data_IF_708710918367
#
_entry.id   IF_708710918367
#
_cell.length_a   1.000
_cell.length_b   1.000
_cell.length_c   1.000
_cell.angle_alpha   90.00
_cell.angle_beta   90.00
_cell.angle_gamma   90.00
#
_symmetry.space_group_name_H-M   'P 1'
#
loop_
_entity.id
_entity.type
_entity.pdbx_description
1 polymer ?
#
# COMPACT_ATOMS: atom_id res chain seq x y z
N UNK A 1 -63.11 8.58 -16.78
CA UNK A 1 -62.26 8.85 -16.57
C UNK A 1 -61.29 9.05 -15.62
N UNK A 2 -60.24 8.02 -15.02
CA UNK A 2 -58.98 8.20 -14.26
C UNK A 2 -57.69 8.82 -14.73
N UNK A 3 -57.28 9.69 -14.51
CA UNK A 3 -55.71 9.50 -15.11
C UNK A 3 -55.03 10.44 -13.33
N UNK A 4 -54.34 9.11 -12.92
CA UNK A 4 -53.30 9.05 -11.98
C UNK A 4 -52.17 10.08 -11.79
N UNK A 5 -52.26 10.91 -11.00
CA UNK A 5 -50.61 12.18 -10.76
C UNK A 5 -49.72 11.11 -10.70
N UNK A 6 -48.60 10.97 -11.40
CA UNK A 6 -47.58 9.84 -10.97
C UNK A 6 -46.38 10.72 -10.02
N UNK A 7 -47.11 10.61 -8.59
CA UNK A 7 -45.91 10.84 -7.78
C UNK A 7 -44.50 10.14 -7.72
N UNK A 8 -43.07 11.07 -8.25
CA UNK A 8 -42.38 11.26 -7.34
C UNK A 8 -41.20 9.69 -6.66
N UNK A 9 -41.50 8.92 -7.72
CA UNK A 9 -40.61 7.72 -7.43
C UNK A 9 -39.27 7.89 -8.34
N UNK A 10 -38.74 8.96 -9.02
CA UNK A 10 -37.75 9.22 -9.19
C UNK A 10 -36.56 9.70 -8.70
N UNK A 11 -36.82 9.70 -7.24
CA UNK A 11 -35.91 11.14 -6.35
C UNK A 11 -35.19 9.81 -5.47
N UNK A 12 -35.53 8.60 -4.91
CA UNK A 12 -35.39 7.64 -4.43
C UNK A 12 -34.20 6.67 -4.87
N UNK A 13 -33.89 6.69 -6.09
CA UNK A 13 -32.76 5.71 -6.88
C UNK A 13 -31.43 6.56 -6.67
N UNK A 14 -31.71 8.07 -6.81
CA UNK A 14 -30.55 8.16 -7.14
C UNK A 14 -29.30 8.87 -6.07
N UNK A 15 -29.77 8.33 -4.57
CA UNK A 15 -29.08 8.21 -3.54
C UNK A 15 -28.64 6.97 -3.03
N UNK A 16 -29.13 5.66 -3.49
CA UNK A 16 -28.19 4.64 -3.18
C UNK A 16 -26.95 4.84 -3.68
N UNK A 17 -26.66 5.14 -4.84
CA UNK A 17 -25.76 5.28 -5.44
C UNK A 17 -24.18 5.84 -4.96
N UNK A 18 -24.39 7.18 -3.75
CA UNK A 18 -23.81 8.41 -3.36
C UNK A 18 -23.35 7.37 -1.96
N UNK A 19 -23.63 6.28 -1.27
CA UNK A 19 -23.25 5.73 -0.14
C UNK A 19 -22.49 4.56 -0.31
N UNK A 20 -21.77 4.24 -1.64
CA UNK A 20 -21.34 3.89 -1.40
C UNK A 20 -19.45 4.69 -1.27
N UNK A 21 -19.05 4.88 0.17
CA UNK A 21 -17.93 5.43 0.35
C UNK A 21 -16.99 4.77 0.18
N UNK A 22 -16.37 5.21 -0.84
CA UNK A 22 -15.16 5.03 -1.71
C UNK A 22 -14.11 3.55 -1.04
N UNK A 23 -14.20 2.29 -0.92
CA UNK A 23 -13.59 1.41 -0.34
C UNK A 23 -12.37 1.60 -1.18
N UNK A 24 -11.20 2.82 -0.85
CA UNK A 24 -10.51 2.24 -1.36
C UNK A 24 -9.73 1.45 -1.96
N UNK A 25 -9.34 0.36 -2.57
CA UNK A 25 -9.08 -0.65 -3.26
C UNK A 25 -7.22 -0.50 -3.07
N UNK A 26 -6.57 -0.93 -2.61
CA UNK A 26 -5.19 -0.94 -3.43
C UNK A 26 -4.95 -1.30 -4.66
N UNK A 27 -4.15 -0.48 -5.81
CA UNK A 27 -4.12 -1.15 -7.21
C UNK A 27 -3.72 -2.33 -7.55
N UNK A 28 -4.13 -2.48 -8.64
CA UNK A 28 -4.30 -3.89 -9.27
C UNK A 28 -2.80 -4.06 -9.63
N UNK A 29 -2.30 -5.19 -9.75
CA UNK A 29 -0.52 -5.57 -9.91
C UNK A 29 -0.59 -6.23 -10.87
N UNK A 30 0.39 -6.26 -11.96
CA UNK A 30 0.56 -7.27 -13.12
C UNK A 30 1.68 -8.12 -12.30
N UNK A 31 2.24 -9.03 -13.25
CA UNK A 31 3.29 -9.65 -12.86
C UNK A 31 4.83 -8.80 -13.67
N UNK A 32 5.62 -8.52 -12.89
CA UNK A 32 6.79 -7.72 -13.17
C UNK A 32 7.43 -8.63 -14.61
N UNK A 33 7.93 -8.01 -15.29
CA UNK A 33 8.80 -8.52 -16.50
C UNK A 33 10.30 -7.92 -16.45
N UNK A 34 11.08 -8.60 -16.00
CA UNK A 34 12.58 -8.24 -16.03
C UNK A 34 13.21 -7.94 -14.51
N UNK A 35 14.85 -7.93 -14.69
CA UNK A 35 15.24 -7.85 -13.07
C UNK A 35 14.30 -6.67 -12.19
N UNK A 36 14.30 -7.55 -11.11
CA UNK A 36 13.59 -6.84 -9.95
C UNK A 36 14.80 -6.28 -9.19
N UNK A 37 14.49 -4.80 -8.70
CA UNK A 37 15.50 -4.10 -8.12
C UNK A 37 15.66 -3.96 -6.89
N UNK A 38 16.66 -4.35 -5.82
CA UNK A 38 17.15 -3.78 -4.69
C UNK A 38 16.34 -3.57 -4.21
N UNK A 39 15.16 -3.38 -3.55
CA UNK A 39 14.62 -2.00 -2.38
C UNK A 39 14.66 -2.31 -1.35
N UNK A 40 16.15 -3.26 -0.70
CA UNK A 40 16.37 -3.52 0.56
C UNK A 40 16.98 -2.32 1.51
N UNK A 41 17.12 -1.83 2.39
CA UNK A 41 17.56 -0.96 3.54
C UNK A 41 16.47 0.39 4.08
N UNK A 42 16.70 1.33 4.13
CA UNK A 42 16.15 2.31 5.17
C UNK A 42 15.84 3.38 3.70
N UNK A 43 14.61 4.01 4.16
CA UNK A 43 13.72 4.89 3.16
C UNK A 43 13.14 6.16 4.01
N UNK A 44 13.08 7.23 4.22
CA UNK A 44 12.55 7.89 5.24
C UNK A 44 11.92 9.21 4.05
N UNK A 45 10.91 9.92 4.76
CA UNK A 45 10.32 11.18 3.86
C UNK A 45 8.92 11.41 4.60
N UNK A 46 7.77 11.30 3.58
CA UNK A 46 6.85 11.96 4.37
C UNK A 46 5.10 10.72 3.80
N UNK A 47 4.57 10.94 4.37
CA UNK A 47 3.47 10.38 4.00
C UNK A 47 2.28 11.26 4.72
N UNK A 48 1.31 12.10 3.33
CA UNK A 48 0.44 13.13 4.60
C UNK A 48 1.19 14.53 5.09
N UNK A 49 2.16 14.66 4.75
CA UNK A 49 3.14 15.64 5.67
C UNK A 49 3.80 14.94 6.76
N UNK A 50 3.34 13.57 7.09
CA UNK A 50 3.74 13.27 8.65
C UNK A 50 4.78 12.72 8.74
N UNK A 51 6.24 12.57 9.08
CA UNK A 51 7.52 12.23 8.91
C UNK A 51 7.36 10.94 9.04
N UNK A 52 7.58 9.83 7.89
CA UNK A 52 7.58 8.17 7.85
C UNK A 52 9.20 7.97 7.89
N UNK A 53 9.29 6.70 8.46
CA UNK A 53 10.26 5.63 7.71
C UNK A 53 10.25 4.34 7.61
N UNK A 54 10.43 3.54 6.36
CA UNK A 54 10.44 2.43 6.24
C UNK A 54 12.10 1.96 6.00
N UNK A 55 11.45 0.34 6.62
CA UNK A 55 12.83 -0.25 6.47
C UNK A 55 12.63 -1.69 5.94
N UNK A 56 13.06 -1.86 4.73
CA UNK A 56 12.90 -2.63 3.82
C UNK A 56 13.93 -4.08 4.48
N UNK A 57 13.49 -5.04 5.49
CA UNK A 57 14.96 -6.23 5.51
C UNK A 57 14.58 -7.72 4.60
N UNK A 58 13.41 -7.67 4.27
CA UNK A 58 13.22 -9.20 3.11
C UNK A 58 12.65 -8.89 1.79
N UNK A 59 13.50 -9.03 0.99
CA UNK A 59 12.56 -9.08 -0.45
C UNK A 59 12.77 -10.61 -0.83
N UNK A 60 11.84 -11.56 -1.00
CA UNK A 60 11.41 -12.68 -1.89
C UNK A 60 10.06 -12.77 -2.09
N UNK A 61 9.63 -13.89 -2.87
CA UNK A 61 8.15 -14.07 -3.48
C UNK A 61 7.12 -13.71 -2.05
N UNK A 62 6.02 -13.18 -2.96
CA UNK A 62 5.21 -12.86 -1.26
C UNK A 62 4.43 -14.15 -1.71
N UNK A 63 3.39 -14.07 -0.67
CA UNK A 63 2.18 -14.62 -0.16
C UNK A 63 1.19 -14.49 -1.41
N UNK A 64 0.57 -15.93 -2.19
CA UNK A 64 -0.90 -14.97 -2.93
C UNK A 64 -1.22 -14.83 -2.55
N UNK A 65 -2.11 -13.56 -2.76
CA UNK A 65 -3.16 -13.03 -2.58
C UNK A 65 -3.89 -12.64 -3.79
N UNK A 66 -5.39 -12.63 -3.90
CA UNK A 66 -5.96 -13.29 -4.99
C UNK A 66 -5.88 -14.62 -5.46
N UNK A 67 -6.18 -15.48 -4.70
CA UNK A 67 -5.91 -17.02 -5.02
C UNK A 67 -6.96 -17.81 -4.55
N UNK A 68 -7.65 -18.64 -5.36
CA UNK A 68 -8.24 -19.83 -4.78
C UNK A 68 -7.49 -20.75 -4.17
N UNK A 69 -7.75 -20.99 -3.16
CA UNK A 69 -6.98 -22.13 -2.43
C UNK A 69 -7.92 -23.52 -1.94
N UNK A 70 -7.37 -24.33 -2.21
CA UNK A 70 -8.23 -25.77 -1.84
C UNK A 70 -6.89 -26.75 -0.94
N UNK A 71 -7.23 -26.22 0.29
CA UNK A 71 -6.53 -26.58 1.51
C UNK A 71 -5.41 -25.53 1.77
N UNK A 72 -3.90 -25.89 2.16
CA UNK A 72 -3.05 -25.01 2.30
C UNK A 72 -2.21 -24.52 0.72
N UNK A 73 -3.36 -25.61 -0.31
CA UNK A 73 -2.50 -25.25 -1.82
C UNK A 73 -3.20 -24.21 -2.55
N UNK A 74 -2.47 -22.97 -2.96
CA UNK A 74 -3.00 -22.17 -3.85
C UNK A 74 -3.05 -22.12 -5.52
N UNK A 75 -4.27 -22.87 -5.74
CA UNK A 75 -4.88 -23.40 -7.22
C UNK A 75 -4.83 -22.07 -8.48
N UNK A 76 -5.29 -20.57 -8.23
CA UNK A 76 -5.15 -19.83 -8.96
C UNK A 76 -4.50 -18.67 -7.57
N UNK A 77 -4.31 -18.14 -8.52
CA UNK A 77 -3.39 -16.55 -7.59
C UNK A 77 -2.05 -16.99 -8.25
N UNK A 78 -1.78 -15.23 -8.59
CA UNK A 78 0.02 -15.13 -9.27
C UNK A 78 0.85 -14.96 -8.11
N UNK A 79 1.97 -15.64 -8.06
CA UNK A 79 2.80 -14.99 -6.85
C UNK A 79 3.44 -13.90 -6.86
N UNK A 80 3.90 -12.52 -6.50
CA UNK A 80 4.61 -11.66 -7.21
C UNK A 80 5.48 -11.35 -5.83
N UNK A 81 7.02 -11.16 -6.41
CA UNK A 81 7.92 -10.66 -5.51
C UNK A 81 7.64 -9.87 -4.35
N UNK A 82 8.10 -9.56 -3.19
CA UNK A 82 7.30 -9.75 -1.69
C UNK A 82 8.80 -8.88 -1.08
N UNK A 83 8.14 -8.10 -0.31
CA UNK A 83 8.71 -7.42 0.72
C UNK A 83 8.35 -7.57 1.88
N UNK A 84 9.19 -7.43 3.36
CA UNK A 84 9.03 -7.50 4.39
C UNK A 84 9.80 -6.11 5.30
N UNK A 85 9.49 -5.98 6.23
CA UNK A 85 9.87 -4.64 6.82
C UNK A 85 9.32 -3.82 7.99
N UNK A 86 9.47 -2.95 8.67
CA UNK A 86 9.14 -1.78 9.53
C UNK A 86 8.23 -0.82 9.08
N UNK A 87 7.49 -0.27 8.76
CA UNK A 87 7.02 1.29 8.86
C UNK A 87 6.40 1.91 10.19
N UNK A 88 7.97 3.12 10.53
CA UNK A 88 7.40 4.20 11.59
C UNK A 88 7.06 5.56 10.91
N UNK A 89 6.22 5.79 11.47
CA UNK A 89 5.13 6.67 11.30
C UNK A 89 4.81 7.51 12.14
N UNK A 90 4.34 8.81 12.24
CA UNK A 90 4.32 10.34 13.45
C UNK A 90 2.52 9.84 13.47
N UNK A 91 2.09 9.79 14.24
CA UNK A 91 0.56 9.44 14.55
C UNK A 91 0.05 10.56 15.70
N UNK A 92 -0.33 10.81 15.85
CA UNK A 92 -0.86 12.21 16.86
C UNK A 92 0.08 12.37 18.03
N UNK A 93 0.85 13.03 17.06
CA UNK A 93 2.40 13.09 17.96
C UNK A 93 3.35 12.50 18.86
N UNK A 94 3.19 10.95 17.89
CA UNK A 94 3.86 10.01 18.68
C UNK A 94 4.18 8.92 17.47
N UNK A 95 5.92 8.56 17.70
CA UNK A 95 6.36 7.52 16.71
C UNK A 95 5.69 6.26 16.97
N UNK A 96 5.14 5.50 15.49
CA UNK A 96 4.11 4.40 16.12
C UNK A 96 4.63 3.66 15.02
N UNK A 97 5.30 2.45 15.36
CA UNK A 97 6.15 1.25 14.55
C UNK A 97 5.37 0.01 14.57
N UNK A 98 5.42 -0.27 13.25
CA UNK A 98 4.29 -1.35 12.99
C UNK A 98 5.21 -2.39 11.98
N UNK A 99 4.92 -3.62 11.90
CA UNK A 99 5.21 -4.64 10.74
C UNK A 99 4.86 -3.93 9.14
N UNK A 100 5.21 -4.48 8.05
CA UNK A 100 4.55 -4.41 7.00
C UNK A 100 5.00 -5.30 6.31
N UNK A 101 4.09 -5.71 5.29
CA UNK A 101 4.23 -6.86 4.06
C UNK A 101 4.00 -6.20 2.68
N UNK A 102 4.17 -6.31 1.67
CA UNK A 102 4.29 -5.48 0.77
C UNK A 102 4.34 -6.10 -0.82
N UNK A 103 3.71 -5.98 -1.93
CA UNK A 103 4.54 -6.57 -3.24
C UNK A 103 4.71 -5.69 -4.07
N UNK A 104 5.11 -6.28 -4.94
CA UNK A 104 6.29 -5.90 -6.24
C UNK A 104 5.33 -6.15 -7.63
N UNK A 105 4.76 -5.46 -8.39
CA UNK A 105 4.44 -5.67 -9.38
C UNK A 105 4.70 -3.91 -10.42
N UNK A 106 4.02 -4.85 -11.58
CA UNK A 106 3.39 -3.49 -12.50
C UNK A 106 2.21 -2.79 -12.49
N UNK A 107 1.70 -1.91 -12.23
CA UNK A 107 0.46 -0.82 -12.28
C UNK A 107 1.36 0.51 -13.37
N UNK A 108 -0.38 0.44 -14.26
CA UNK A 108 -0.03 1.48 -14.91
C UNK A 108 1.35 1.57 -16.21
N UNK A 109 1.92 0.39 -16.16
CA UNK A 109 3.11 -0.07 -16.79
C UNK A 109 4.49 0.89 -16.29
N UNK A 110 4.38 0.91 -14.73
CA UNK A 110 5.44 0.97 -14.02
C UNK A 110 6.07 0.23 -12.60
N UNK A 111 7.17 0.18 -12.23
CA UNK A 111 7.44 -0.82 -11.05
C UNK A 111 6.50 -0.11 -9.79
N UNK A 112 5.96 -1.12 -9.10
CA UNK A 112 5.12 -0.75 -8.26
C UNK A 112 4.79 -1.53 -7.11
N UNK A 113 5.44 -0.59 -5.92
CA UNK A 113 5.41 -1.41 -4.50
C UNK A 113 3.85 -1.19 -3.77
N UNK A 114 3.40 -1.97 -3.49
CA UNK A 114 1.96 -2.05 -2.70
C UNK A 114 2.52 -2.54 -0.97
N UNK A 115 2.12 -1.67 -0.36
CA UNK A 115 3.03 -2.07 1.24
C UNK A 115 0.88 -1.86 2.05
N UNK A 116 1.15 -2.96 2.62
CA UNK A 116 0.49 -3.19 4.34
C UNK A 116 0.61 -3.22 5.51
N UNK A 117 0.90 -1.90 5.78
CA UNK A 117 1.24 -2.27 7.46
C UNK A 117 -0.10 -3.04 8.10
N UNK A 118 0.66 -3.73 9.30
CA UNK A 118 -0.12 -4.48 10.38
C UNK A 118 -0.34 -3.76 11.27
N UNK A 119 -1.43 -2.99 11.10
CA UNK A 119 -1.92 -2.03 11.74
C UNK A 119 -3.49 -2.29 12.54
N UNK A 120 -4.09 -2.27 13.54
CA UNK A 120 -5.49 -2.75 13.79
C UNK A 120 -6.59 -2.18 13.42
N UNK A 121 -6.08 -1.03 12.62
CA UNK A 121 -7.52 -0.34 11.44
C UNK A 121 -6.90 -0.76 10.08
N UNK A 122 -6.15 -1.72 9.49
CA UNK A 122 -5.57 -1.69 8.40
C UNK A 122 -5.11 -0.35 7.19
N UNK A 123 -5.34 -0.49 5.99
CA UNK A 123 -4.56 0.45 5.11
C UNK A 123 -3.50 -0.16 4.24
N UNK A 124 -2.88 0.50 2.95
CA UNK A 124 -2.37 0.61 2.47
C UNK A 124 -1.27 1.79 1.41
N UNK A 125 -0.22 1.85 1.35
CA UNK A 125 0.73 2.37 0.67
C UNK A 125 0.91 2.43 -0.65
N UNK A 126 0.86 2.60 -1.81
CA UNK A 126 1.25 2.37 -3.20
C UNK A 126 2.45 3.06 -3.43
N UNK A 127 3.85 2.60 -3.69
CA UNK A 127 4.63 3.68 -3.93
C UNK A 127 5.24 3.02 -5.43
N UNK A 128 5.45 3.80 -6.41
CA UNK A 128 6.11 3.89 -8.11
C UNK A 128 7.75 4.18 -7.76
N UNK A 129 8.40 3.57 -8.34
CA UNK A 129 10.08 3.70 -8.44
C UNK A 129 9.94 4.56 -9.29
N UNK A 130 10.52 6.04 -8.84
CA UNK A 130 11.09 6.68 -9.81
C UNK A 130 12.31 7.07 -10.15
N UNK A 131 13.55 6.56 -9.46
CA UNK A 131 14.66 5.87 -9.73
C UNK A 131 14.97 5.40 -9.00
N UNK A 132 16.44 5.26 -8.29
CA UNK A 132 16.60 4.43 -7.75
C UNK A 132 16.72 4.39 -6.44
N UNK A 133 16.93 5.70 -5.70
CA UNK A 133 17.56 6.08 -4.82
C UNK A 133 15.94 6.56 -4.18
N UNK A 134 14.37 7.01 -5.31
CA UNK A 134 13.42 7.48 -4.58
C UNK A 134 12.19 6.94 -5.05
N UNK A 135 11.35 6.95 -3.93
CA UNK A 135 9.98 5.77 -4.69
C UNK A 135 8.62 7.28 -4.23
N UNK A 136 7.53 7.26 -4.63
CA UNK A 136 6.39 8.10 -4.16
C UNK A 136 5.48 7.73 -4.86
N UNK A 137 4.17 7.68 -4.25
CA UNK A 137 2.64 7.32 -4.25
C UNK A 137 1.67 7.94 -3.50
N UNK A 138 0.99 7.10 -2.86
CA UNK A 138 0.13 7.47 -2.06
C UNK A 138 -0.66 6.79 -1.14
N UNK A 139 -0.67 7.00 0.28
CA UNK A 139 -1.01 6.02 1.34
C UNK A 139 -2.43 6.44 1.34
N UNK A 140 -3.07 5.32 1.76
CA UNK A 140 -4.58 5.39 2.60
C UNK A 140 -4.85 4.42 4.09
N UNK A 141 -4.95 5.13 5.06
CA UNK A 141 -5.25 4.31 6.37
C UNK A 141 -7.14 4.46 6.32
N UNK A 142 -7.25 3.40 7.50
CA UNK A 142 -9.30 3.15 7.52
C UNK A 142 -9.46 4.53 8.46
N UNK A 143 -8.41 4.97 9.32
CA UNK A 143 -9.03 6.09 9.96
C UNK A 143 -8.57 7.35 9.54
N UNK A 144 -9.60 8.42 9.55
CA UNK A 144 -8.79 9.87 9.27
C UNK A 144 -8.40 10.35 10.28
N UNK A 145 -7.78 10.20 11.37
CA UNK A 145 -6.81 10.69 12.30
C UNK A 145 -5.23 10.16 11.75
N UNK A 146 -5.32 9.04 11.18
CA UNK A 146 -4.02 8.21 10.74
C UNK A 146 -3.57 9.34 9.28
N UNK A 147 -2.69 9.31 8.47
CA UNK A 147 -1.86 9.96 7.35
C UNK A 147 -2.71 9.09 6.59
N UNK A 148 -2.83 10.31 5.95
CA UNK A 148 -3.59 10.13 4.19
C UNK A 148 -2.98 11.05 2.90
N UNK A 149 -2.88 10.17 1.82
CA UNK A 149 -2.58 11.02 0.73
C UNK A 149 -1.06 10.68 0.18
N UNK A 150 -0.46 11.81 -0.71
CA UNK A 150 0.82 11.77 -1.27
C UNK A 150 1.99 11.03 -0.09
N UNK A 151 2.84 9.88 -0.70
CA UNK A 151 3.69 9.43 0.07
C UNK A 151 4.69 9.63 -0.83
N UNK A 152 6.06 10.07 -0.35
CA UNK A 152 7.60 10.41 -0.66
C UNK A 152 8.31 9.63 0.31
N UNK A 153 9.49 8.97 -0.12
CA UNK A 153 10.14 8.43 0.41
C UNK A 153 11.83 7.95 -0.23
N UNK A 154 13.23 8.66 0.31
CA UNK A 154 14.18 8.48 -0.19
C UNK A 154 14.99 7.57 0.54
N UNK A 155 16.13 6.94 -0.45
CA UNK A 155 16.38 5.89 0.10
C UNK A 155 18.19 6.76 0.93
N UNK A 156 18.23 6.12 2.12
CA UNK A 156 19.10 6.80 2.89
C UNK A 156 20.65 5.92 2.62
N UNK A 157 21.29 6.55 2.54
CA UNK A 157 23.05 5.81 2.39
C UNK A 157 23.18 4.93 3.41
N UNK A 158 23.40 3.59 3.60
CA UNK A 158 23.86 2.65 4.50
C UNK A 158 25.28 3.15 5.00
N UNK A 159 25.18 3.94 6.06
CA UNK A 159 26.27 3.86 7.41
C UNK A 159 26.93 3.29 7.14
N UNK A 160 28.73 3.39 7.70
CA UNK A 160 29.33 2.40 7.59
C UNK A 160 28.98 1.43 9.08
N UNK A 161 29.40 0.14 8.97
CA UNK A 161 28.80 -0.60 10.03
C UNK A 161 29.71 -0.30 11.03
N UNK A 162 28.90 0.04 12.34
CA UNK A 162 30.17 0.23 13.14
C UNK A 162 30.97 -1.39 13.43
N UNK A 163 32.05 -1.48 13.33
CA UNK A 163 32.95 -2.90 13.08
C UNK A 163 32.68 -2.97 14.95
N UNK A 164 32.28 -4.05 15.31
CA UNK A 164 32.35 -4.51 16.63
C UNK A 164 34.03 -4.24 17.35
N UNK A 165 34.14 -3.73 18.47
CA UNK A 165 35.70 -4.26 18.69
C UNK A 165 36.26 -4.87 19.31
N UNK A 166 37.03 -5.70 18.87
CA UNK A 166 38.16 -6.68 18.62
C UNK A 166 38.25 -7.41 19.73
#
# INVERSE_FOLDING_TARGET
MRAADRRGAGALVATIWALLGACAAPPPLATPVGPMPDLRGTWTGAWGGAPVTLVILEQQDAEPVDGVSVGPWPIFGRSLPGVAGILTVKIRSEMVSVNVQGRLGISNGRLTLVLEPATANGGWISLTRLDENRLAGTGTAQMRWEPQGPVELIRQPQGPAANPPA
#
